data_IF_040426474184
#
_entry.id   IF_040426474184
#
_cell.length_a   1.000
_cell.length_b   1.000
_cell.length_c   1.000
_cell.angle_alpha   90.00
_cell.angle_beta   90.00
_cell.angle_gamma   90.00
#
_symmetry.space_group_name_H-M   'P 1'
#
loop_
_entity.id
_entity.type
_entity.pdbx_description
1 polymer ?
#
# COMPACT_ATOMS: atom_id res chain seq x y z
N UNK A 1 -21.32 -4.75 25.23
CA UNK A 1 -20.68 -4.75 24.10
C UNK A 1 -19.84 -3.40 23.65
N UNK A 2 -19.98 -2.20 24.16
CA UNK A 2 -18.98 -0.69 23.19
C UNK A 2 -17.66 -1.23 23.94
N UNK A 3 -17.18 -1.54 25.07
CA UNK A 3 -15.43 -1.62 25.34
C UNK A 3 -15.14 -3.27 24.75
N UNK A 4 -15.98 -3.86 24.53
CA UNK A 4 -15.34 -5.16 23.79
C UNK A 4 -15.04 -4.99 22.52
N UNK A 5 -15.76 -4.27 21.73
CA UNK A 5 -15.90 -3.41 20.54
C UNK A 5 -14.43 -2.79 20.63
N UNK A 6 -14.45 -1.92 21.16
CA UNK A 6 -13.23 -0.65 21.30
C UNK A 6 -11.96 -1.77 21.54
N UNK A 7 -11.96 -2.70 22.31
CA UNK A 7 -10.66 -3.64 23.17
C UNK A 7 -10.42 -4.34 21.79
N UNK A 8 -11.59 -4.89 20.77
CA UNK A 8 -11.35 -5.45 19.53
C UNK A 8 -10.62 -4.74 18.71
N UNK A 9 -10.61 -3.38 18.10
CA UNK A 9 -10.12 -2.10 17.56
C UNK A 9 -8.73 -1.97 17.43
N UNK A 10 -8.55 -1.47 19.15
CA UNK A 10 -7.11 -1.51 19.78
C UNK A 10 -6.39 -2.41 19.90
N UNK A 11 -6.79 -3.59 19.77
CA UNK A 11 -5.69 -5.13 19.25
C UNK A 11 -5.94 -5.20 17.98
N UNK A 12 -6.55 -4.50 17.03
CA UNK A 12 -5.97 -4.58 15.67
C UNK A 12 -5.10 -3.64 15.37
N UNK A 13 -5.14 -2.64 16.21
CA UNK A 13 -3.96 -1.55 15.46
C UNK A 13 -2.58 -2.14 15.33
N UNK A 14 -2.29 -2.64 16.59
CA UNK A 14 -0.72 -3.66 16.37
C UNK A 14 -0.45 -4.25 15.18
N UNK A 15 -1.56 -5.03 15.26
CA UNK A 15 -1.38 -6.19 14.02
C UNK A 15 -1.60 -5.81 12.72
N UNK A 16 -2.46 -4.33 12.16
CA UNK A 16 -2.14 -4.07 11.13
C UNK A 16 -1.01 -3.14 10.97
N UNK A 17 -0.68 -2.21 11.64
CA UNK A 17 1.05 -1.55 12.31
C UNK A 17 2.06 -3.25 11.60
N UNK A 18 2.22 -3.80 12.08
CA UNK A 18 3.36 -5.12 11.58
C UNK A 18 2.95 -5.52 11.02
N UNK A 19 1.69 -5.86 9.93
CA UNK A 19 1.68 -6.45 8.86
C UNK A 19 2.05 -5.40 7.85
N UNK A 20 1.50 -4.09 7.94
CA UNK A 20 2.15 -2.97 7.16
C UNK A 20 3.75 -3.00 7.18
N UNK A 21 4.36 -2.86 8.44
CA UNK A 21 5.64 -2.48 8.13
C UNK A 21 6.50 -3.47 7.36
N UNK A 22 5.66 -4.82 8.21
CA UNK A 22 6.40 -6.26 7.14
C UNK A 22 6.39 -5.85 5.27
N UNK A 23 4.69 -5.83 5.23
CA UNK A 23 4.83 -5.46 4.07
C UNK A 23 5.66 -4.49 2.94
N UNK A 24 5.57 -3.54 4.07
CA UNK A 24 6.42 -2.46 3.59
C UNK A 24 8.12 -2.89 3.28
N UNK A 25 8.58 -3.01 4.19
CA UNK A 25 9.97 -4.06 4.22
C UNK A 25 10.20 -4.76 3.36
N UNK A 26 9.24 -5.84 3.06
CA UNK A 26 9.12 -6.72 1.88
C UNK A 26 9.38 -6.33 0.45
N UNK A 27 8.74 -4.66 0.30
CA UNK A 27 8.38 -4.38 -0.89
C UNK A 27 9.93 -3.77 -1.11
N UNK A 28 11.01 -3.29 0.18
CA UNK A 28 12.05 -3.19 -0.48
C UNK A 28 13.21 -3.87 -0.73
N UNK A 29 12.77 -5.06 0.16
CA UNK A 29 13.55 -5.79 -0.16
C UNK A 29 13.64 -6.68 -1.29
N UNK A 30 12.56 -6.67 -2.02
CA UNK A 30 12.47 -6.83 -3.34
C UNK A 30 13.33 -6.18 -4.89
N UNK A 31 14.69 -7.26 -5.34
CA UNK A 31 15.18 -6.43 -6.38
C UNK A 31 14.52 -5.91 -7.42
N UNK A 32 14.41 -4.64 -7.62
CA UNK A 32 13.85 -3.98 -8.55
C UNK A 32 13.53 -2.73 -8.33
N UNK A 33 13.87 -1.37 -8.66
CA UNK A 33 13.83 0.20 -8.65
C UNK A 33 12.92 -0.09 -8.67
N UNK A 34 11.74 0.64 -7.65
CA UNK A 34 9.96 1.39 -7.89
C UNK A 34 9.91 2.55 -8.48
N UNK A 35 11.00 3.32 -8.97
CA UNK A 35 11.34 4.43 -9.98
C UNK A 35 11.13 4.03 -11.40
N UNK A 36 11.94 3.11 -11.59
CA UNK A 36 12.34 2.63 -13.04
C UNK A 36 10.94 1.40 -13.14
N UNK A 37 10.06 0.96 -12.11
CA UNK A 37 8.80 0.25 -12.48
C UNK A 37 7.49 1.35 -12.94
N UNK A 38 8.16 2.65 -12.24
CA UNK A 38 6.52 3.75 -12.38
C UNK A 38 6.78 3.98 -13.73
N UNK A 39 8.04 4.31 -14.24
CA UNK A 39 9.11 5.48 -14.99
C UNK A 39 8.31 4.74 -16.73
N UNK A 40 8.22 3.15 -16.27
CA UNK A 40 8.65 2.06 -17.49
C UNK A 40 10.05 1.53 -18.08
N UNK A 41 10.06 0.42 -18.60
CA UNK A 41 11.60 -0.44 -19.25
C UNK A 41 12.27 0.61 -20.21
N UNK A 42 11.72 1.59 -20.84
CA UNK A 42 12.59 2.42 -21.54
C UNK A 42 12.43 4.15 -21.57
N UNK A 43 12.03 4.45 -20.06
CA UNK A 43 12.33 5.94 -19.53
C UNK A 43 13.80 6.21 -19.68
N UNK A 44 13.87 7.51 -19.75
CA UNK A 44 15.06 8.27 -19.91
C UNK A 44 15.91 7.86 -18.35
N UNK A 45 16.88 8.07 -18.07
CA UNK A 45 17.58 8.11 -16.58
C UNK A 45 17.05 9.63 -16.10
N UNK A 46 17.14 10.78 -16.89
CA UNK A 46 16.62 11.84 -16.17
C UNK A 46 15.19 11.60 -15.84
N UNK A 47 14.03 10.81 -16.67
CA UNK A 47 12.73 10.75 -15.78
C UNK A 47 12.71 10.35 -14.90
N UNK A 48 13.42 9.03 -15.13
CA UNK A 48 13.60 7.81 -13.43
C UNK A 48 14.00 8.82 -12.56
N UNK A 49 14.89 9.55 -12.38
CA UNK A 49 15.48 10.69 -11.26
C UNK A 49 14.06 11.55 -11.15
N UNK A 50 13.59 11.91 -11.79
CA UNK A 50 12.24 13.13 -11.43
C UNK A 50 11.58 11.74 -10.79
N UNK A 51 10.73 10.99 -11.35
CA UNK A 51 10.19 9.90 -10.75
C UNK A 51 10.54 9.11 -9.55
N UNK A 52 11.48 9.29 -9.08
CA UNK A 52 12.18 9.23 -7.77
C UNK A 52 11.77 9.85 -7.04
N UNK A 53 12.26 11.52 -7.27
CA UNK A 53 12.47 12.52 -6.46
C UNK A 53 10.60 12.68 -5.98
N UNK A 54 10.19 12.83 -7.24
CA UNK A 54 7.91 13.36 -6.83
C UNK A 54 7.90 11.99 -6.04
N UNK A 55 7.79 11.07 -6.05
CA UNK A 55 7.73 9.69 -5.05
C UNK A 55 8.08 9.93 -3.92
N UNK A 56 9.10 10.46 -3.52
CA UNK A 56 9.87 10.78 -2.38
C UNK A 56 10.57 9.08 -2.58
N UNK A 57 11.09 8.65 -2.98
CA UNK A 57 11.63 7.39 -3.19
C UNK A 57 13.16 7.40 -2.78
N UNK A 58 14.07 8.94 -2.98
CA UNK A 58 15.25 9.11 -2.26
C UNK A 58 15.46 9.32 -1.22
N UNK A 59 14.04 9.24 -0.71
CA UNK A 59 14.41 9.92 1.00
C UNK A 59 14.25 8.51 1.94
N UNK A 60 14.69 8.35 3.12
CA UNK A 60 14.97 7.60 4.39
C UNK A 60 13.73 6.88 4.29
N UNK A 61 14.17 5.93 4.33
CA UNK A 61 12.91 4.68 4.67
C UNK A 61 12.08 4.82 5.49
N UNK A 62 12.58 5.57 7.01
CA UNK A 62 11.53 5.58 8.29
C UNK A 62 10.58 6.73 7.30
N UNK A 63 10.93 7.98 6.68
CA UNK A 63 9.99 9.11 6.55
C UNK A 63 9.21 8.57 5.09
N UNK A 64 9.63 7.52 4.52
CA UNK A 64 8.52 7.03 2.78
C UNK A 64 7.81 6.10 3.70
N UNK A 65 7.97 5.59 4.89
CA UNK A 65 7.01 4.75 5.77
C UNK A 65 6.07 5.52 6.01
N UNK A 66 6.47 6.93 7.28
CA UNK A 66 5.39 7.75 7.55
C UNK A 66 4.26 7.99 6.27
N UNK A 67 5.09 8.45 5.23
CA UNK A 67 4.14 9.13 4.33
C UNK A 67 3.58 7.96 3.57
N UNK A 68 3.54 7.01 3.54
CA UNK A 68 2.69 5.81 3.32
C UNK A 68 1.73 5.65 4.41
N UNK A 69 1.51 5.53 5.45
CA UNK A 69 0.58 5.28 6.65
C UNK A 69 0.06 6.64 6.79
N UNK A 70 0.33 7.78 6.78
CA UNK A 70 -0.59 9.07 6.61
C UNK A 70 -1.36 9.17 5.53
N UNK A 71 -1.09 8.36 4.41
CA UNK A 71 -2.00 8.67 3.27
C UNK A 71 -2.79 7.50 3.39
N UNK A 72 -2.30 6.19 3.95
CA UNK A 72 -3.52 4.95 4.06
C UNK A 72 -4.43 6.04 5.19
N UNK A 73 -4.19 6.13 5.98
CA UNK A 73 -5.15 6.42 7.16
C UNK A 73 -6.13 7.61 6.45
N UNK A 74 -5.67 8.26 5.60
CA UNK A 74 -6.99 9.36 4.87
C UNK A 74 -7.41 8.38 3.93
N UNK A 75 -7.48 7.41 3.81
CA UNK A 75 -8.25 6.65 2.50
C UNK A 75 -7.38 6.51 1.41
N UNK A 76 -6.06 6.92 1.29
CA UNK A 76 -5.27 7.26 0.12
C UNK A 76 -4.49 6.28 0.19
N UNK A 77 -4.79 4.60 -1.09
CA UNK A 77 -3.87 3.84 -1.23
C UNK A 77 -2.91 4.10 -2.37
N UNK A 78 -2.57 5.01 -3.03
CA UNK A 78 -2.47 5.21 -4.00
C UNK A 78 -2.99 4.39 -5.26
N UNK A 79 -1.86 4.31 -6.75
CA UNK A 79 -2.23 3.68 -7.57
C UNK A 79 -1.61 2.39 -7.76
N UNK A 80 -2.33 1.38 -8.08
CA UNK A 80 -1.48 0.00 -8.40
C UNK A 80 -0.68 0.07 -9.91
N UNK A 81 0.62 -0.16 -9.44
CA UNK A 81 2.03 0.34 -10.62
C UNK A 81 1.50 -1.10 -11.71
N UNK A 82 0.82 -2.34 -11.05
CA UNK A 82 0.84 -3.41 -12.29
C UNK A 82 -0.52 -3.08 -12.70
N UNK A 83 -1.48 -2.81 -11.98
CA UNK A 83 -2.96 -1.88 -12.86
C UNK A 83 -3.30 -0.86 -13.60
N UNK A 84 -2.40 -0.01 -13.12
CA UNK A 84 -2.38 1.64 -13.21
C UNK A 84 -3.90 2.42 -13.20
N UNK A 85 -4.64 1.95 -12.06
CA UNK A 85 -5.91 2.13 -11.35
C UNK A 85 -5.82 2.35 -9.73
N UNK A 86 -6.83 3.08 -9.04
CA UNK A 86 -6.72 3.19 -7.92
C UNK A 86 -6.93 2.09 -7.38
N UNK A 87 -6.06 1.94 -5.70
CA UNK A 87 -5.42 0.98 -5.14
C UNK A 87 -7.51 0.61 -4.46
N UNK A 88 -8.13 1.72 -3.94
CA UNK A 88 -9.16 1.09 -3.66
C UNK A 88 -10.27 0.86 -4.03
N UNK A 89 -10.29 0.87 -6.06
CA UNK A 89 -11.25 0.14 -6.58
C UNK A 89 -10.93 -0.84 -6.73
N UNK A 90 -9.97 -1.67 -6.87
CA UNK A 90 -9.51 -2.90 -6.50
C UNK A 90 -10.22 -3.53 -5.75
N UNK A 91 -9.53 -3.00 -4.46
CA UNK A 91 -9.97 -3.48 -2.85
C UNK A 91 -11.11 -3.38 -3.02
N UNK A 92 -12.04 -2.65 -3.22
CA UNK A 92 -13.63 -2.26 -3.37
C UNK A 92 -14.14 -3.91 -4.21
N UNK A 93 -13.58 -3.87 -5.53
CA UNK A 93 -14.04 -5.25 -6.35
C UNK A 93 -13.65 -6.61 -5.82
N UNK A 94 -12.51 -6.79 -5.40
CA UNK A 94 -12.11 -7.90 -4.50
C UNK A 94 -13.00 -8.34 -3.14
N UNK A 95 -13.18 -7.18 -2.69
CA UNK A 95 -13.48 -7.42 -1.46
C UNK A 95 -15.45 -7.74 -1.54
N UNK A 96 -16.08 -7.34 -2.76
CA UNK A 96 -17.44 -7.69 -2.67
C UNK A 96 -17.34 -9.60 -3.52
N UNK A 97 -16.41 -9.93 -4.07
CA UNK A 97 -15.57 -11.08 -4.21
C UNK A 97 -16.18 -12.10 -3.19
N UNK A 98 -14.77 -11.57 -2.19
CA UNK A 98 -15.31 -12.80 -0.90
C UNK A 98 -16.00 -12.54 -0.07
N UNK A 99 -16.88 -11.42 -0.23
CA UNK A 99 -17.73 -11.64 0.55
C UNK A 99 -18.97 -12.35 0.19
N UNK A 100 -19.36 -12.59 -2.01
CA UNK A 100 -19.72 -13.54 -2.39
C UNK A 100 -19.71 -14.79 -1.72
N UNK A 101 -18.08 -15.36 -2.15
CA UNK A 101 -17.47 -16.49 -1.97
C UNK A 101 -17.90 -16.88 -0.24
N UNK A 102 -17.59 -15.72 0.78
CA UNK A 102 -17.92 -16.30 2.26
C UNK A 102 -19.75 -16.77 2.36
N UNK A 103 -20.28 -16.03 1.58
CA UNK A 103 -21.49 -16.37 1.96
C UNK A 103 -22.16 -17.37 1.25
N UNK A 104 -21.54 -17.78 -0.26
CA UNK A 104 -21.94 -19.00 -1.09
C UNK A 104 -21.55 -20.19 0.13
N UNK A 105 -20.52 -20.13 0.65
CA UNK A 105 -19.68 -21.24 1.06
C UNK A 105 -20.26 -21.60 2.31
N UNK A 106 -21.30 -21.12 2.83
CA UNK A 106 -21.99 -22.02 4.24
C UNK A 106 -23.40 -22.26 3.57
#
# INVERSE_FOLDING_TARGET
>A
MPRYLLKRILMLLPVLFGVSLISFSLLHMVPGDPAVLLAGEQADEEFIKAVRTEYGLDRPLYVQYFHFITHVVRGDFGVSIRNREPVIKLLRERFLFTVQLSFLSI
#
